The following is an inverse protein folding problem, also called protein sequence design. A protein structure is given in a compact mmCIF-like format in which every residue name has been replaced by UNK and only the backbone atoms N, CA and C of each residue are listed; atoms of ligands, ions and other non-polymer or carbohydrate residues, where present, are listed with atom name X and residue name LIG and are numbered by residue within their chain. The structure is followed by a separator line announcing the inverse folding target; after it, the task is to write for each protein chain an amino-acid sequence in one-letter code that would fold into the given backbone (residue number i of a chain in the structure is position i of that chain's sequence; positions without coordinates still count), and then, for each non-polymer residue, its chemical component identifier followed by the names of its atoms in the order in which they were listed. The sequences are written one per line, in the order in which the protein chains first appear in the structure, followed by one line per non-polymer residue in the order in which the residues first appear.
data_IF_784365316986
#
_entry.id   IF_784365316986
#
_cell.length_a   1.000
_cell.length_b   1.000
_cell.length_c   1.000
_cell.angle_alpha   90.00
_cell.angle_beta   90.00
_cell.angle_gamma   90.00
#
_symmetry.space_group_name_H-M   'P 1'
#
loop_
_entity.id
_entity.type
_entity.pdbx_description
1 polymer ?
#
# COMPACT_ATOMS: atom_id res chain seq x y z
N UNK A 1 -3.20 -13.30 16.37
CA UNK A 1 -3.08 -11.67 16.71
C UNK A 1 -3.64 -10.91 14.66
N UNK A 2 -4.40 -11.65 14.33
CA UNK A 2 -4.58 -11.60 12.86
C UNK A 2 -5.44 -10.43 12.11
N UNK A 3 -6.05 -9.76 13.04
CA UNK A 3 -6.80 -8.58 12.83
C UNK A 3 -6.69 -7.35 12.58
N UNK A 4 -5.66 -7.08 12.87
CA UNK A 4 -4.32 -6.07 12.85
C UNK A 4 -3.86 -5.59 10.92
N UNK A 5 -3.67 -6.80 10.85
CA UNK A 5 -2.74 -6.85 9.19
C UNK A 5 -3.74 -6.90 8.60
N UNK A 6 -5.28 -7.48 8.54
CA UNK A 6 -6.71 -7.52 7.35
C UNK A 6 -6.91 -6.38 7.89
N UNK A 7 -6.82 -5.23 8.40
CA UNK A 7 -7.50 -3.79 8.25
C UNK A 7 -6.60 -3.01 7.50
N UNK A 8 -5.62 -3.24 7.65
CA UNK A 8 -4.76 -2.25 6.98
C UNK A 8 -4.75 -1.70 5.20
N UNK A 9 -4.90 -0.37 5.04
CA UNK A 9 -4.63 0.12 4.11
C UNK A 9 -3.87 -1.02 2.95
N UNK A 10 -2.80 -1.10 2.92
CA UNK A 10 -1.09 -2.54 2.63
C UNK A 10 -1.91 -3.58 1.56
N UNK A 11 -2.54 -4.06 3.10
CA UNK A 11 -4.05 -5.30 2.77
C UNK A 11 -4.50 -4.87 1.63
N UNK A 12 -5.74 -4.02 1.68
CA UNK A 12 -6.16 -4.26 0.64
C UNK A 12 -6.08 -3.74 -0.34
N UNK A 13 -4.77 -2.67 -0.65
CA UNK A 13 -4.23 -2.59 -1.77
C UNK A 13 -3.90 -3.66 -2.84
N UNK A 14 -3.29 -4.89 -1.98
CA UNK A 14 -2.67 -5.41 -1.93
C UNK A 14 -3.76 -6.29 -2.85
N UNK A 15 -4.95 -6.18 -2.39
CA UNK A 15 -5.85 -7.11 -3.27
C UNK A 15 -6.46 -6.58 -3.95
N UNK A 16 -6.89 -5.37 -4.30
CA UNK A 16 -6.83 -4.39 -5.59
C UNK A 16 -5.82 -5.20 -6.82
N UNK A 17 -4.40 -5.11 -6.33
CA UNK A 17 -3.72 -5.93 -7.10
C UNK A 17 -3.84 -7.03 -7.91
N UNK A 18 -4.52 -7.89 -7.58
CA UNK A 18 -5.21 -9.35 -7.82
C UNK A 18 -6.16 -8.98 -9.05
N UNK A 19 -6.09 -9.87 -10.55
CA UNK A 19 -6.86 -9.76 -11.55
C UNK A 19 -7.93 -10.97 -10.79
N UNK A 20 -9.16 -10.92 -11.75
CA UNK A 20 -10.09 -11.86 -11.51
C UNK A 20 -9.97 -13.30 -11.32
N UNK A 21 -8.53 -13.94 -11.44
CA UNK A 21 -8.18 -15.59 -11.19
C UNK A 21 -7.39 -15.40 -10.07
N UNK A 22 -7.06 -14.55 -9.45
CA UNK A 22 -5.88 -13.92 -7.93
C UNK A 22 -4.50 -13.96 -8.39
N UNK A 23 -4.28 -13.61 -9.71
CA UNK A 23 -3.25 -13.67 -10.04
C UNK A 23 -2.68 -12.34 -9.87
N UNK A 24 -1.44 -11.97 -9.36
CA UNK A 24 -0.69 -10.31 -9.50
C UNK A 24 -0.46 -9.37 -10.54
N UNK A 25 -0.63 -8.26 -10.77
CA UNK A 25 -0.59 -7.23 -12.28
C UNK A 25 0.94 -7.89 -12.56
N UNK A 26 2.25 -8.15 -11.29
CA UNK A 26 3.62 -8.02 -11.61
C UNK A 26 4.33 -6.79 -11.98
N UNK A 27 3.77 -6.23 -11.72
CA UNK A 27 4.55 -4.66 -11.78
C UNK A 27 5.15 -4.40 -11.09
N UNK A 28 6.69 -4.11 -11.18
CA UNK A 28 7.70 -3.60 -10.26
C UNK A 28 6.82 -2.19 -9.46
N UNK A 29 6.11 -1.49 -9.83
CA UNK A 29 5.32 -0.50 -9.35
C UNK A 29 4.68 -1.02 -8.18
N UNK A 30 4.29 -2.55 -8.40
CA UNK A 30 3.67 -2.93 -7.51
C UNK A 30 4.30 -2.98 -5.45
N UNK A 31 5.65 -2.93 -5.65
CA UNK A 31 6.85 -3.26 -4.88
C UNK A 31 6.54 -1.73 -4.20
N UNK A 32 6.88 -0.88 -4.85
CA UNK A 32 6.42 0.90 -4.34
C UNK A 32 5.63 1.30 -3.78
N UNK A 33 4.00 0.52 -4.72
CA UNK A 33 2.68 0.89 -3.88
C UNK A 33 2.63 0.42 -2.48
N UNK A 34 3.45 -0.57 -2.79
CA UNK A 34 3.39 -1.39 -0.79
C UNK A 34 4.02 -0.36 0.15
N UNK A 35 5.54 -0.41 -0.60
CA UNK A 35 5.99 0.62 0.74
C UNK A 35 5.03 1.48 1.04
N UNK A 36 4.67 2.75 -0.25
CA UNK A 36 3.96 3.54 -0.12
C UNK A 36 2.94 3.27 1.20
N UNK A 37 1.82 2.35 0.64
CA UNK A 37 1.15 2.04 1.43
C UNK A 37 1.42 1.55 2.92
N UNK A 38 2.43 0.88 3.36
CA UNK A 38 2.88 0.73 4.37
C UNK A 38 3.17 2.04 5.35
N UNK A 39 3.97 3.12 4.81
CA UNK A 39 4.65 4.35 5.44
C UNK A 39 2.99 5.03 5.91
N UNK A 40 2.37 4.92 4.79
CA UNK A 40 0.44 5.30 5.01
C UNK A 40 -0.17 4.41 6.90
N UNK A 41 0.29 3.33 6.77
CA UNK A 41 -0.37 2.57 7.71
C UNK A 41 0.41 3.20 8.85
N UNK A 42 1.58 3.21 9.59
CA UNK A 42 2.34 3.58 9.90
C UNK A 42 2.05 4.94 10.68
N UNK A 43 2.09 6.07 9.44
CA UNK A 43 1.33 7.37 9.86
C UNK A 43 -0.17 7.48 10.05
N UNK A 44 -0.72 6.64 9.72
CA UNK A 44 -2.70 6.30 9.79
C UNK A 44 -2.17 6.01 11.51
N UNK A 45 -1.63 4.94 11.68
CA UNK A 45 -1.90 4.30 13.24
C UNK A 45 -1.01 5.41 14.53
N UNK A 46 -0.74 6.24 13.90
CA UNK A 46 0.23 7.41 14.95
C UNK A 46 1.62 6.82 15.40
N UNK A 47 2.10 5.97 14.70
CA UNK A 47 3.47 5.00 14.77
C UNK A 47 4.69 6.42 13.96
N UNK A 48 4.08 6.36 12.56
CA UNK A 48 5.21 7.86 12.00
C UNK A 48 4.52 8.78 12.03
N UNK A 49 5.40 10.27 12.58
CA UNK A 49 5.12 11.08 12.97
C UNK A 49 6.25 12.50 12.08
N UNK A 50 5.46 13.75 12.08
CA UNK A 50 6.34 14.95 11.23
C UNK A 50 6.10 15.73 12.47
N UNK A 51 7.05 16.50 13.10
CA UNK A 51 7.24 17.23 13.49
C UNK A 51 8.03 18.41 13.25
N UNK A 52 8.18 19.63 13.78
CA UNK A 52 8.96 20.68 13.21
C UNK A 52 10.30 20.59 12.89
N UNK A 53 10.93 19.28 14.05
CA UNK A 53 12.95 19.24 14.02
C UNK A 53 12.88 17.96 13.46
N UNK A 54 11.98 16.80 12.99
CA UNK A 54 12.17 15.35 12.73
C UNK A 54 11.07 14.70 12.38
N UNK A 55 11.21 13.68 11.33
CA UNK A 55 10.43 12.71 11.67
C UNK A 55 10.66 11.55 12.48
N UNK A 56 9.64 11.48 13.36
CA UNK A 56 9.90 10.12 14.14
C UNK A 56 9.36 8.76 14.19
N UNK A 57 9.41 7.69 14.35
CA UNK A 57 8.72 6.75 14.76
C UNK A 57 8.81 5.90 15.89
N UNK A 58 8.11 5.15 15.77
CA UNK A 58 7.29 4.62 17.38
C UNK A 58 7.08 3.39 17.09
N UNK A 59 8.17 2.72 17.69
CA UNK A 59 8.47 1.05 17.15
C UNK A 59 7.43 0.14 17.92
N UNK A 60 6.63 0.66 19.17
CA UNK A 60 5.77 0.20 19.68
C UNK A 60 4.59 0.47 19.71
N UNK A 61 4.19 1.41 19.29
CA UNK A 61 2.73 1.47 18.62
C UNK A 61 3.16 0.91 17.39
N UNK A 62 3.89 1.29 16.42
CA UNK A 62 4.24 -0.15 15.47
C UNK A 62 3.88 -1.41 15.83
N UNK A 63 4.60 -2.03 16.69
CA UNK A 63 4.36 -3.55 17.22
C UNK A 63 2.58 -4.09 17.68
N UNK A 64 2.30 -3.11 18.23
CA UNK A 64 1.03 -3.06 18.29
C UNK A 64 -0.05 -3.32 17.14
N UNK A 65 0.51 -2.26 16.28
CA UNK A 65 0.15 -2.58 14.62
C UNK A 65 0.34 -3.74 13.49
N UNK A 66 0.91 -4.73 14.21
CA UNK A 66 1.80 -5.93 13.50
C UNK A 66 2.71 -4.82 12.30
N UNK A 67 3.43 -3.76 12.32
CA UNK A 67 4.12 -3.22 11.68
C UNK A 67 5.39 -2.76 12.37
N UNK A 68 6.04 -3.55 13.31
CA UNK A 68 7.57 -3.77 14.44
C UNK A 68 8.56 -4.10 12.94
N UNK A 69 8.30 -4.87 12.14
CA UNK A 69 9.50 -4.99 11.15
C UNK A 69 9.08 -4.22 10.19
N UNK A 70 8.68 -3.38 9.68
CA UNK A 70 8.27 -1.85 8.61
C UNK A 70 8.93 -0.73 9.18
N UNK A 71 8.43 -0.89 10.47
CA UNK A 71 9.27 0.82 11.34
C UNK A 71 10.65 -0.07 11.39
N UNK A 72 11.48 -0.91 12.01
CA UNK A 72 12.23 -1.38 12.01
C UNK A 72 13.21 -1.13 10.43
N UNK A 73 13.03 -1.88 9.23
CA UNK A 73 13.48 -1.39 8.11
C UNK A 73 13.15 0.18 7.69
N UNK A 74 12.18 0.80 7.93
CA UNK A 74 12.17 2.19 7.66
C UNK A 74 13.07 3.15 8.61
N UNK A 75 13.41 2.85 9.84
CA UNK A 75 14.28 3.52 11.00
C UNK A 75 16.01 3.08 10.51
N UNK A 76 16.00 1.83 9.75
CA UNK A 76 17.54 1.44 9.31
C UNK A 76 18.47 2.33 8.05
N UNK A 77 18.75 3.36 9.20
CA UNK A 77 20.12 4.20 8.54
C UNK A 77 19.87 5.97 7.70
N UNK A 78 20.97 6.76 8.08
CA UNK A 78 20.72 8.28 7.87
C UNK A 78 19.81 8.31 6.80
N UNK A 79 19.71 7.55 5.92
CA UNK A 79 19.22 7.42 3.83
C UNK A 79 17.60 8.21 3.81
N UNK A 80 16.43 8.41 5.58
CA UNK A 80 15.32 8.76 4.73
C UNK A 80 14.78 8.13 4.66
N UNK A 81 13.06 8.52 4.69
CA UNK A 81 12.00 7.89 4.42
C UNK A 81 12.08 7.69 2.75
N UNK A 82 12.49 8.57 1.64
CA UNK A 82 12.21 8.72 0.51
C UNK A 82 13.58 7.38 0.04
N UNK A 83 14.53 7.22 0.80
CA UNK A 83 15.14 6.39 0.17
C UNK A 83 14.34 4.55 0.39
N UNK A 84 13.86 4.53 1.46
CA UNK A 84 13.04 3.30 2.23
C UNK A 84 12.10 3.20 1.06
N UNK A 85 11.62 3.97 0.39
CA UNK A 85 10.24 3.84 -0.44
C UNK A 85 10.46 3.45 -1.75
N UNK A 86 12.09 3.78 -2.60
CA UNK A 86 12.79 3.15 -3.51
C UNK A 86 13.53 2.36 -3.43
N UNK A 87 14.00 1.63 -2.03
CA UNK A 87 15.07 0.47 -2.14
C UNK A 87 14.38 -0.23 -1.23
N UNK A 88 13.70 -0.17 0.26
CA UNK A 88 13.14 -0.77 0.92
C UNK A 88 12.58 -2.52 0.55
N UNK A 89 13.07 -3.48 1.10
CA UNK A 89 13.02 -4.63 1.08
C UNK A 89 11.45 -4.97 1.02
N UNK A 90 10.64 -4.57 1.80
CA UNK A 90 9.50 -5.02 1.59
C UNK A 90 8.36 -4.52 0.71
N UNK A 91 8.53 -5.38 -0.80
CA UNK A 91 7.61 -4.96 -1.71
C UNK A 91 6.27 -5.92 -1.95
N UNK A 92 5.98 -6.49 -2.33
CA UNK A 92 3.91 -7.29 -2.66
C UNK A 92 4.59 -8.57 -2.69
N UNK A 93 5.39 -9.24 -3.21
CA UNK A 93 5.84 -10.74 -2.88
C UNK A 93 5.83 -11.26 -1.20
N UNK A 94 6.63 -10.08 -0.90
CA UNK A 94 7.29 -10.33 0.96
C UNK A 94 5.58 -10.32 1.73
N UNK A 95 4.76 -9.31 1.49
CA UNK A 95 3.53 -8.63 1.42
C UNK A 95 2.60 -9.97 1.57
N UNK A 96 2.53 -10.42 0.05
CA UNK A 96 1.69 -11.35 -0.22
C UNK A 96 1.94 -13.23 0.85
N UNK A 97 3.45 -12.89 1.17
CA UNK A 97 3.22 -14.17 1.70
C UNK A 97 3.22 -14.04 3.79
N UNK A 98 3.08 -12.61 4.07
CA UNK A 98 2.55 -12.39 5.15
C UNK A 98 0.56 -12.69 5.46
N UNK A 99 0.30 -12.32 4.50
CA UNK A 99 -1.38 -12.44 4.20
C UNK A 99 -1.94 -13.52 3.69
N UNK A 100 -0.61 -14.89 3.27
CA UNK A 100 -0.69 -15.67 3.19
C UNK A 100 -0.85 -16.47 4.92
N UNK A 101 0.02 -16.53 5.44
CA UNK A 101 0.76 -16.70 6.79
C UNK A 101 -0.73 -16.74 7.75
N UNK A 102 -0.85 -15.24 7.23
CA UNK A 102 -2.41 -14.84 8.20
C UNK A 102 -3.77 -15.12 7.75
N UNK A 103 -3.77 -15.90 7.28
CA UNK A 103 -5.17 -16.52 6.48
C UNK A 103 -6.14 -15.18 6.09
N UNK A 104 -5.33 -14.19 5.35
CA UNK A 104 -5.63 -12.96 4.89
C UNK A 104 -6.44 -13.52 3.32
N UNK A 105 -5.43 -14.39 2.58
CA UNK A 105 -5.12 -14.84 1.39
C UNK A 105 -5.03 -16.49 1.46
N UNK A 106 -5.69 -17.09 0.49
CA UNK A 106 -5.07 -18.37 0.81
C UNK A 106 -4.27 -18.94 -1.01
N UNK A 107 -2.85 -19.65 -1.05
CA UNK A 107 -2.60 -20.10 -2.49
C UNK A 107 -2.99 -20.72 -3.41
N UNK A 108 -4.07 -20.14 -4.26
CA UNK A 108 -4.52 -21.83 -5.13
C UNK A 108 -3.33 -22.69 -5.56
N UNK A 109 -3.83 -23.67 -5.25
CA UNK A 109 -2.88 -25.19 -6.01
C UNK A 109 -2.71 -24.79 -7.47
N UNK A 110 -1.63 -25.15 -7.86
CA UNK A 110 -1.40 -24.98 -9.09
C UNK A 110 -2.47 -25.70 -10.75
N UNK A 111 -2.80 -25.56 -11.54
CA UNK A 111 -3.86 -25.82 -12.28
C UNK A 111 -3.55 -25.42 -13.30
N UNK A 112 -4.51 -26.50 -14.83
CA UNK A 112 -4.76 -25.87 -15.76
C UNK A 112 -5.50 -24.34 -15.84
N UNK A 113 -6.44 -24.25 -14.67
CA UNK A 113 -7.32 -22.87 -14.60
C UNK A 113 -6.31 -21.85 -13.67
N UNK A 114 -5.10 -22.28 -13.33
CA UNK A 114 -4.22 -21.40 -12.28
C UNK A 114 -2.75 -21.94 -12.47
N UNK A 115 -2.26 -22.03 -13.92
CA UNK A 115 -0.69 -22.39 -14.05
C UNK A 115 0.50 -21.68 -13.72
N UNK A 116 -0.16 -20.15 -13.12
CA UNK A 116 0.69 -19.43 -12.56
C UNK A 116 0.44 -18.98 -10.88
N UNK A 117 1.37 -18.56 -10.03
CA UNK A 117 1.37 -18.34 -8.41
C UNK A 117 -0.06 -17.28 -8.30
N UNK A 118 -0.92 -17.93 -8.00
CA UNK A 118 -2.13 -17.34 -8.04
C UNK A 118 -2.74 -17.07 -6.48
N UNK A 119 -3.40 -16.34 -6.04
CA UNK A 119 -4.26 -16.11 -4.37
C UNK A 119 -5.67 -16.46 -4.86
N UNK A 120 -6.12 -16.64 -3.49
CA UNK A 120 -7.72 -16.70 -3.25
C UNK A 120 -7.77 -15.69 -1.80
N UNK A 121 -8.54 -14.47 -2.46
CA UNK A 121 -8.91 -13.05 -1.38
C UNK A 121 -9.77 -13.65 -0.49
N UNK A 122 -9.71 -13.69 0.76
CA UNK A 122 -10.24 -14.39 1.86
C UNK A 122 -11.51 -13.07 1.92
N UNK A 123 -11.71 -11.77 1.62
CA UNK A 123 -12.14 -10.66 2.37
C UNK A 123 -12.98 -10.14 0.78
N UNK A 124 -12.61 -10.78 -0.31
CA UNK A 124 -13.06 -9.99 -1.79
C UNK A 124 -14.39 -9.36 -1.16
N UNK A 125 -15.48 -9.41 -1.06
CA UNK A 125 -16.24 -8.89 -0.27
C UNK A 125 -15.61 -6.82 -0.30
N UNK A 126 -14.67 -7.28 0.92
CA UNK A 126 -14.33 -6.23 1.24
C UNK A 126 -13.73 -5.36 0.08
N UNK A 127 -12.77 -5.91 -0.29
CA UNK A 127 -11.85 -5.38 -1.54
C UNK A 127 -12.96 -4.95 -2.87
N UNK A 128 -14.09 -5.42 -3.39
CA UNK A 128 -14.97 -4.57 -4.46
C UNK A 128 -15.35 -4.08 -3.83
N UNK A 129 -15.71 -3.41 -2.45
CA UNK A 129 -16.44 -2.01 -1.90
C UNK A 129 -15.31 -0.74 -1.71
N UNK A 130 -14.05 -1.42 -1.73
CA UNK A 130 -12.98 -0.99 -1.69
C UNK A 130 -12.82 0.12 -2.93
N UNK A 131 -13.37 -0.60 -4.29
CA UNK A 131 -13.47 0.06 -5.70
C UNK A 131 -14.30 1.39 -5.84
N UNK A 132 -15.48 0.88 -4.95
CA UNK A 132 -16.29 2.34 -5.23
C UNK A 132 -15.23 3.75 -4.75
N UNK A 133 -15.52 4.73 -5.36
CA UNK A 133 -14.78 5.60 -5.47
C UNK A 133 -15.52 7.04 -5.04
N UNK A 134 -16.92 6.72 -4.62
CA UNK A 134 -17.51 7.58 -4.41
C UNK A 134 -17.82 8.13 -3.01
N UNK A 135 -18.11 9.21 -2.37
CA UNK A 135 -17.78 9.89 -1.34
C UNK A 135 -19.12 9.54 -0.31
N UNK A 136 -19.28 8.76 0.48
CA UNK A 136 -20.47 8.51 1.58
C UNK A 136 -20.07 9.18 2.39
N UNK A 137 -19.44 9.89 3.14
CA UNK A 137 -18.76 10.73 4.19
C UNK A 137 -18.66 9.95 5.63
N UNK A 138 -18.60 8.79 5.47
CA UNK A 138 -18.19 7.67 6.32
C UNK A 138 -16.63 7.06 6.41
N UNK A 139 -15.78 7.70 5.32
CA UNK A 139 -14.83 7.14 5.30
C UNK A 139 -13.60 6.99 5.99
N UNK A 140 -12.88 5.89 6.36
CA UNK A 140 -12.49 5.50 7.71
C UNK A 140 -10.64 6.21 7.18
N UNK A 141 -9.88 6.43 7.74
CA UNK A 141 -8.62 6.90 7.48
C UNK A 141 -7.98 5.96 6.31
N UNK A 142 -7.80 4.36 6.92
CA UNK A 142 -7.42 3.55 6.01
C UNK A 142 -8.56 3.19 4.46
N UNK A 143 -9.68 3.76 4.70
CA UNK A 143 -10.42 3.55 2.95
C UNK A 143 -9.53 5.45 2.44
N UNK A 144 -9.26 6.01 3.21
CA UNK A 144 -8.81 7.59 2.54
C UNK A 144 -7.43 7.05 1.66
N UNK A 145 -6.64 6.26 2.90
CA UNK A 145 -5.07 5.70 1.74
C UNK A 145 -5.64 4.73 0.71
N UNK A 146 -6.38 3.86 0.80
CA UNK A 146 -6.98 3.26 -0.58
C UNK A 146 -7.39 4.16 -1.41
N UNK A 147 -8.04 5.10 -1.58
CA UNK A 147 -8.34 5.99 -2.43
C UNK A 147 -7.42 6.58 -2.90
N UNK A 148 -6.14 7.30 -2.07
CA UNK A 148 -5.12 7.92 -2.56
C UNK A 148 -4.48 7.43 -3.63
N UNK A 149 -4.13 6.19 -3.09
CA UNK A 149 -2.86 5.48 -3.68
C UNK A 149 -3.72 4.57 -4.84
N UNK A 150 -4.38 4.09 -4.59
CA UNK A 150 -5.71 3.95 -5.84
C UNK A 150 -5.91 4.49 -7.07
N UNK A 151 -6.27 5.79 -6.66
CA UNK A 151 -6.34 6.47 -7.88
C UNK A 151 -5.09 6.88 -8.55
N UNK A 152 -3.59 7.38 -8.03
CA UNK A 152 -2.39 7.07 -8.92
C UNK A 152 -1.75 6.02 -9.05
N UNK A 153 -2.01 4.98 -8.69
CA UNK A 153 -1.81 3.21 -9.03
C UNK A 153 -2.47 2.86 -10.48
N UNK A 154 -3.96 3.33 -11.07
CA UNK A 154 -4.98 2.74 -11.82
C UNK A 154 -5.45 1.27 -11.08
N UNK A 155 -5.64 1.77 -9.83
CA UNK A 155 -6.23 0.50 -9.29
C UNK A 155 -7.90 0.48 -9.49
N UNK A 156 -8.60 1.98 -9.31
CA UNK A 156 -9.70 2.35 -9.05
C UNK A 156 -10.17 2.91 -10.18
N UNK A 157 -9.40 2.75 -12.22
CA UNK A 157 -9.99 3.34 -12.84
C UNK A 157 -9.05 4.37 -13.91
N UNK A 158 -9.07 5.17 -14.57
CA UNK A 158 -7.99 5.83 -15.17
C UNK A 158 -7.23 6.50 -13.98
N UNK A 159 -5.90 6.71 -14.39
CA UNK A 159 -4.58 7.26 -13.34
C UNK A 159 -5.21 8.45 -13.28
N UNK A 160 -5.81 9.27 -12.24
CA UNK A 160 -5.37 10.74 -11.76
C UNK A 160 -4.91 10.74 -10.53
N UNK A 161 -4.37 12.27 -10.43
CA UNK A 161 -4.57 12.33 -8.70
C UNK A 161 -5.62 12.04 -8.25
N UNK A 162 -5.35 12.22 -6.52
CA UNK A 162 -6.07 11.76 -5.67
C UNK A 162 -7.09 13.17 -5.36
N UNK A 163 -8.16 12.96 -5.07
CA UNK A 163 -9.59 14.70 -5.01
C UNK A 163 -8.56 14.86 -3.62
N UNK A 164 -8.50 16.33 -3.20
CA UNK A 164 -8.12 16.86 -1.99
C UNK A 164 -8.57 16.78 -0.87
N UNK A 165 -9.81 16.10 -1.13
CA UNK A 165 -10.93 16.20 0.09
C UNK A 165 -10.27 14.37 0.97
N UNK A 166 -10.04 14.03 0.12
CA UNK A 166 -9.02 12.61 0.65
C UNK A 166 -7.89 12.70 1.36
N UNK A 167 -7.13 13.81 0.69
CA UNK A 167 -5.49 14.10 1.36
C UNK A 167 -6.12 14.45 2.64
N UNK A 168 -6.80 16.04 2.92
CA UNK A 168 -7.04 15.87 3.07
C UNK A 168 -7.78 15.98 4.76
N UNK A 169 -8.96 14.41 4.54
CA UNK A 169 -9.25 13.83 5.26
C UNK A 169 -8.50 12.92 6.34
N UNK A 170 -7.26 12.95 5.77
CA UNK A 170 -6.15 11.93 6.52
C UNK A 170 -5.97 12.41 7.29
N UNK A 171 -5.74 13.95 8.12
CA UNK A 171 -5.46 14.35 9.35
C UNK A 171 -3.87 15.06 9.53
N UNK A 172 -3.89 14.41 10.62
CA UNK A 172 -2.07 14.39 10.99
C UNK A 172 -1.18 13.13 9.60
N UNK A 173 -1.80 12.44 9.53
CA UNK A 173 -1.18 11.71 8.49
C UNK A 173 -1.19 12.17 6.67
N UNK A 174 -1.56 13.56 6.87
CA UNK A 174 -1.37 13.82 5.44
C UNK A 174 -0.33 14.43 4.94
N UNK A 175 0.37 14.51 5.77
CA UNK A 175 2.30 14.96 4.94
C UNK A 175 2.38 13.91 4.23
N UNK A 176 2.76 12.41 5.20
CA UNK A 176 2.98 11.34 4.81
C UNK A 176 2.20 10.98 3.69
N UNK A 177 0.91 11.33 3.03
CA UNK A 177 0.02 11.36 2.21
C UNK A 177 0.82 12.03 0.75
N UNK A 178 0.77 13.21 1.16
CA UNK A 178 1.42 13.84 -0.05
C UNK A 178 2.55 13.49 -0.41
N UNK A 179 3.79 13.21 0.64
CA UNK A 179 4.98 12.62 0.07
C UNK A 179 5.06 11.12 -0.70
N UNK A 180 3.84 10.26 -0.44
CA UNK A 180 3.60 9.15 -0.95
C UNK A 180 3.68 9.18 -2.51
N UNK A 181 2.17 10.14 -2.34
CA UNK A 181 1.39 10.46 -3.77
C UNK A 181 2.55 10.70 -4.74
N UNK A 182 3.08 11.96 -4.00
CA UNK A 182 3.97 12.69 -5.11
C UNK A 182 5.41 11.79 -5.79
N UNK A 183 5.81 10.87 -4.75
CA UNK A 183 7.12 9.99 -4.90
C UNK A 183 6.51 8.80 -6.08
N UNK A 184 5.28 8.10 -5.83
CA UNK A 184 4.24 7.23 -6.51
C UNK A 184 4.35 7.68 -8.14
N UNK A 185 3.45 9.15 -8.15
CA UNK A 185 3.72 10.44 -9.43
C UNK A 185 5.02 10.10 -10.21
N UNK A 186 6.06 10.64 -9.66
CA UNK A 186 7.12 11.00 -10.04
C UNK A 186 7.72 9.50 -10.71
N UNK A 187 7.56 8.63 -10.57
CA UNK A 187 8.50 7.07 -10.19
C UNK A 187 7.49 6.82 -11.62
N UNK A 188 6.22 6.72 -11.56
CA UNK A 188 5.61 6.86 -12.77
C UNK A 188 6.16 7.41 -13.81
N UNK A 189 6.34 8.37 -14.00
CA UNK A 189 6.37 9.11 -14.90
C UNK A 189 8.00 8.88 -15.56
N UNK A 190 9.01 9.00 -14.38
CA UNK A 190 10.39 8.07 -14.52
C UNK A 190 10.43 6.56 -15.47
N UNK A 191 9.47 6.09 -14.74
CA UNK A 191 8.90 4.48 -15.52
C UNK A 191 8.47 4.52 -17.09
N UNK A 192 7.48 5.15 -17.45
CA UNK A 192 7.24 5.50 -19.09
C UNK A 192 8.04 6.02 -19.71
N UNK A 193 8.94 6.78 -19.01
CA UNK A 193 9.86 7.69 -20.00
C UNK A 193 11.34 6.86 -20.31
N UNK A 194 11.41 5.90 -19.03
CA UNK A 194 12.33 4.87 -19.44
C UNK A 194 11.80 3.60 -20.22
N UNK A 195 10.57 2.95 -20.41
CA UNK A 195 9.62 2.62 -20.87
C UNK A 195 9.55 2.58 -22.58
N UNK A 196 9.99 4.40 -23.09
CA UNK A 196 9.83 4.53 -24.33
C UNK A 196 10.98 4.61 -24.84
N UNK A 197 12.35 3.93 -24.12
CA UNK A 197 13.81 3.32 -24.58
C UNK A 197 13.89 2.18 -24.93
N UNK A 198 12.29 1.36 -24.57
CA UNK A 198 12.39 0.02 -24.74
C UNK A 198 11.00 -0.39 -24.64
N UNK A 199 10.51 -0.04 -25.79
CA UNK A 199 9.41 -1.31 -27.01
C UNK A 199 10.08 -0.91 -27.96
#
# INVERSE_FOLDING_TARGET
MTEPLRDLATTRLAALCLNRRGRPRGLTYDDHLVRGALILDLAVCGALTDTEDAVELDHGVAAVHGLADVAAEADEGDTGLQRWLDWGRLGFDEWAGRLVAADVWRLRPWSLRYPFRSFEDLQRERTEADRATERDGTETPRRLVVLALGSVSGLLGPITGPPSWVLDGLGEARWAGELVVERLTELRVRMRSIGRAVD
#
